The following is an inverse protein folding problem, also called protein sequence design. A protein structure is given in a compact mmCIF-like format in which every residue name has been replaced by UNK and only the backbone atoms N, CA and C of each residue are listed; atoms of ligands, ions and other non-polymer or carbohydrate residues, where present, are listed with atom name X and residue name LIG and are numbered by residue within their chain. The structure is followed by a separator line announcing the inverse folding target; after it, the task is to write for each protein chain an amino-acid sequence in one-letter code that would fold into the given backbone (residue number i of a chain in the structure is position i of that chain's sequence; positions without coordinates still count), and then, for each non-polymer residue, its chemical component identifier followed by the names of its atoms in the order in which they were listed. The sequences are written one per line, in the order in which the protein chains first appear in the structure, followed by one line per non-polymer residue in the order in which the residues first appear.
data_IF_264841817455
#
_entry.id   IF_264841817455
#
_cell.length_a   1.000
_cell.length_b   1.000
_cell.length_c   1.000
_cell.angle_alpha   90.00
_cell.angle_beta   90.00
_cell.angle_gamma   90.00
#
_symmetry.space_group_name_H-M   'P 1'
#
loop_
_entity.id
_entity.type
_entity.pdbx_description
1 polymer ?
#
# COMPACT_ATOMS: atom_id res chain seq x y z
N UNK A 1 19.02 -1.82 5.47
CA UNK A 1 18.54 -2.93 5.17
C UNK A 1 16.96 -2.29 4.58
N UNK A 2 16.46 -2.10 3.55
CA UNK A 2 15.49 -1.70 2.90
C UNK A 2 14.49 -1.73 4.10
N UNK A 3 13.24 -0.80 4.00
CA UNK A 3 11.98 -1.42 4.52
C UNK A 3 11.06 -1.89 3.22
N UNK A 4 9.68 -2.03 3.29
CA UNK A 4 9.03 -2.40 2.28
C UNK A 4 7.82 -1.98 2.42
N UNK A 5 6.73 -1.66 1.28
CA UNK A 5 6.31 -1.05 1.32
C UNK A 5 5.10 -1.56 -0.07
N UNK A 6 3.88 -2.09 0.77
CA UNK A 6 2.65 -2.48 -0.37
C UNK A 6 1.63 -1.31 -0.67
N UNK A 7 1.61 -0.63 -1.77
CA UNK A 7 0.87 0.35 -2.40
C UNK A 7 -0.15 -0.22 -3.18
N UNK A 8 -1.39 0.34 -3.27
CA UNK A 8 -2.64 -0.25 -3.75
C UNK A 8 -3.54 0.07 -5.14
N UNK A 9 -3.29 -0.04 -6.39
CA UNK A 9 -4.15 1.08 -7.16
C UNK A 9 -5.44 0.10 -6.93
N UNK A 10 -6.59 0.45 -6.39
CA UNK A 10 -7.70 -0.38 -6.22
C UNK A 10 -8.87 0.53 -7.04
N UNK A 11 -9.14 -0.11 -8.52
CA UNK A 11 -10.12 0.28 -9.71
C UNK A 11 -11.67 0.32 -9.04
N UNK A 12 -12.34 0.83 -9.34
CA UNK A 12 -13.84 0.74 -9.55
C UNK A 12 -14.57 -0.09 -10.10
N UNK A 13 -15.96 -0.71 -10.24
CA UNK A 13 -16.19 -1.67 -11.20
C UNK A 13 -16.41 -1.09 -12.24
N UNK A 14 -16.42 0.28 -12.80
CA UNK A 14 -16.90 0.88 -13.71
C UNK A 14 -16.17 1.99 -14.05
N UNK A 15 -15.47 2.20 -15.07
CA UNK A 15 -14.33 2.96 -15.46
C UNK A 15 -13.31 2.32 -15.09
N UNK A 16 -12.09 3.98 -15.52
CA UNK A 16 -10.56 3.93 -15.48
C UNK A 16 -10.23 4.49 -13.81
N UNK A 17 -11.51 4.76 -12.99
CA UNK A 17 -10.76 5.71 -11.93
C UNK A 17 -10.79 4.38 -10.99
N UNK A 18 -9.85 4.79 -9.68
CA UNK A 18 -9.17 4.17 -8.42
C UNK A 18 -9.54 4.97 -7.75
N UNK A 19 -9.35 4.72 -6.76
CA UNK A 19 -9.02 5.22 -5.15
C UNK A 19 -7.91 6.05 -4.78
N UNK A 20 -7.90 6.94 -4.03
CA UNK A 20 -6.82 7.37 -3.21
C UNK A 20 -7.46 7.69 -2.11
N UNK A 21 -6.58 8.15 -0.61
CA UNK A 21 -6.46 8.17 0.43
C UNK A 21 -5.20 9.55 0.70
N UNK A 22 -6.58 10.30 1.13
CA UNK A 22 -5.84 11.52 2.26
C UNK A 22 -5.01 11.13 2.54
N UNK A 23 -3.27 11.62 2.90
CA UNK A 23 -2.43 11.35 4.00
C UNK A 23 -2.53 12.17 5.15
N UNK A 24 -2.18 11.00 6.41
CA UNK A 24 -2.21 12.44 7.63
C UNK A 24 -1.09 13.43 7.25
N UNK A 25 -1.42 14.59 7.73
CA UNK A 25 -0.36 15.84 7.88
C UNK A 25 1.02 15.09 8.17
N UNK A 26 1.61 15.98 7.91
CA UNK A 26 3.05 16.24 9.18
C UNK A 26 2.81 16.74 10.25
N UNK A 27 3.73 16.21 11.07
CA UNK A 27 3.66 16.72 12.66
C UNK A 27 3.96 18.31 12.09
N UNK A 28 3.80 18.93 13.03
CA UNK A 28 3.49 20.21 13.28
C UNK A 28 4.98 21.04 13.77
N UNK A 29 5.61 22.03 13.04
CA UNK A 29 7.17 22.24 12.62
C UNK A 29 7.14 23.18 14.39
N UNK A 30 8.23 22.72 15.37
CA UNK A 30 8.30 23.73 16.53
C UNK A 30 8.40 25.28 15.99
N UNK A 31 8.85 25.89 14.83
CA UNK A 31 9.40 27.00 14.70
C UNK A 31 7.55 27.90 14.40
N UNK A 32 7.71 28.88 14.99
CA UNK A 32 6.13 29.60 15.36
C UNK A 32 6.14 30.75 13.93
N UNK A 33 6.86 30.89 12.99
CA UNK A 33 7.05 31.37 11.72
C UNK A 33 6.50 30.40 10.89
N UNK A 34 6.56 28.74 11.11
CA UNK A 34 5.59 27.86 10.11
C UNK A 34 4.34 27.61 10.48
N UNK A 35 3.89 27.61 11.56
CA UNK A 35 2.78 27.28 12.20
C UNK A 35 1.30 28.27 11.69
N UNK A 36 1.96 29.25 10.84
CA UNK A 36 0.93 29.97 10.59
C UNK A 36 0.54 29.66 8.92
N UNK A 37 1.22 28.60 8.52
CA UNK A 37 0.95 28.13 7.26
C UNK A 37 0.15 26.77 7.33
N UNK A 38 -0.94 26.43 6.21
CA UNK A 38 -1.81 25.36 6.24
C UNK A 38 -1.04 24.39 5.18
N UNK A 39 -1.02 23.75 5.31
CA UNK A 39 -0.76 22.50 4.46
C UNK A 39 -1.96 22.00 3.51
N UNK A 40 -2.07 21.74 2.50
CA UNK A 40 -3.08 21.37 1.74
C UNK A 40 -3.20 20.24 2.01
N UNK A 41 -4.51 19.69 1.93
CA UNK A 41 -4.39 18.21 1.97
C UNK A 41 -3.68 17.03 1.29
N UNK A 42 -3.25 16.39 1.60
CA UNK A 42 -2.13 15.40 0.31
C UNK A 42 -2.78 14.06 -0.58
N UNK A 43 -3.05 13.48 -1.32
CA UNK A 43 -4.21 12.23 -2.00
C UNK A 43 -3.00 11.40 -2.46
N UNK A 44 -2.69 10.01 -2.19
CA UNK A 44 -2.36 9.19 -2.64
C UNK A 44 -2.60 7.90 -2.28
N UNK A 45 -1.86 6.77 -3.19
CA UNK A 45 -2.78 5.68 -3.12
C UNK A 45 -2.37 4.75 -1.50
N UNK A 46 -3.47 4.31 -1.20
CA UNK A 46 -3.22 3.36 -0.12
C UNK A 46 -2.52 2.58 0.19
N UNK A 47 -1.48 2.73 1.15
CA UNK A 47 -0.35 1.86 1.09
C UNK A 47 0.18 1.48 2.60
N UNK A 48 0.64 0.28 3.07
CA UNK A 48 0.55 -0.16 4.50
C UNK A 48 2.66 -0.77 4.45
N UNK A 49 3.42 -0.38 5.20
CA UNK A 49 4.30 -1.21 5.14
C UNK A 49 4.21 -2.49 5.78
N UNK A 50 5.13 -3.55 4.56
CA UNK A 50 5.24 -4.84 4.43
C UNK A 50 5.88 -5.29 5.14
N UNK A 51 5.79 -5.73 6.71
CA UNK A 51 6.68 -6.17 7.75
C UNK A 51 7.48 -7.77 7.39
N UNK A 52 8.41 -7.98 7.55
CA UNK A 52 8.49 -9.60 7.55
C UNK A 52 7.89 -10.37 8.27
N UNK A 53 7.48 -11.57 7.69
CA UNK A 53 7.26 -13.07 9.15
C UNK A 53 7.95 -13.27 10.04
N UNK A 54 7.58 -13.23 11.30
CA UNK A 54 8.21 -13.81 12.55
C UNK A 54 7.59 -15.49 12.44
N UNK A 55 8.50 -15.82 11.49
CA UNK A 55 8.51 -17.51 11.84
C UNK A 55 8.16 -18.11 10.44
N UNK A 56 7.26 -19.30 10.00
CA UNK A 56 7.08 -20.01 9.27
C UNK A 56 6.26 -18.92 7.65
N UNK A 57 7.12 -19.58 6.72
CA UNK A 57 6.67 -19.17 5.33
C UNK A 57 5.18 -19.22 5.22
N UNK A 58 4.29 -18.20 4.79
CA UNK A 58 2.99 -18.49 4.42
C UNK A 58 3.72 -19.36 2.65
N UNK A 59 2.45 -20.35 2.29
CA UNK A 59 2.48 -21.36 1.56
C UNK A 59 1.89 -20.90 -0.64
N UNK A 60 0.70 -20.02 -0.14
CA UNK A 60 0.39 -19.33 -1.05
C UNK A 60 0.31 -17.67 -1.76
N UNK A 61 1.00 -17.40 -2.40
CA UNK A 61 0.88 -16.15 -3.07
C UNK A 61 -0.53 -15.47 -2.83
N UNK A 62 -1.25 -14.68 -2.45
CA UNK A 62 -2.38 -13.41 -2.55
C UNK A 62 -2.22 -12.63 -3.73
N UNK A 63 -0.82 -12.47 -4.20
CA UNK A 63 -0.95 -11.99 -5.89
C UNK A 63 -0.48 -12.32 -6.64
N UNK A 64 -1.61 -12.34 -7.64
CA UNK A 64 -0.97 -12.80 -8.89
C UNK A 64 0.62 -12.24 -9.75
N UNK A 65 1.37 -13.16 -10.30
CA UNK A 65 2.40 -12.83 -10.92
C UNK A 65 3.41 -12.22 -10.01
N UNK A 66 3.21 -12.59 -8.43
CA UNK A 66 4.21 -12.44 -7.74
C UNK A 66 5.66 -13.00 -7.73
N UNK A 67 5.06 -14.53 -8.72
CA UNK A 67 6.56 -15.17 -9.07
C UNK A 67 7.38 -14.29 -10.08
N UNK A 68 7.28 -13.34 -10.48
CA UNK A 68 8.19 -12.94 -11.56
C UNK A 68 8.83 -11.45 -10.33
N UNK A 69 9.06 -11.50 -9.32
CA UNK A 69 9.40 -10.79 -8.69
C UNK A 69 10.47 -11.50 -7.21
N UNK A 70 10.64 -13.26 -8.00
CA UNK A 70 11.40 -14.18 -6.95
C UNK A 70 12.96 -14.11 -6.81
N UNK A 71 13.18 -13.24 -8.07
CA UNK A 71 14.74 -13.13 -8.24
C UNK A 71 15.63 -12.06 -7.63
N UNK A 72 14.23 -10.97 -6.60
CA UNK A 72 14.70 -9.72 -5.97
C UNK A 72 14.06 -10.23 -4.93
N UNK A 73 13.03 -10.43 -4.61
CA UNK A 73 11.76 -10.37 -3.12
C UNK A 73 11.08 -11.04 -3.21
N UNK A 74 11.07 -12.08 -2.34
CA UNK A 74 10.42 -13.64 -1.91
C UNK A 74 9.49 -12.90 -1.07
N UNK A 75 8.34 -12.57 -1.22
CA UNK A 75 6.91 -12.39 -1.10
C UNK A 75 6.28 -13.40 -0.03
N UNK A 76 6.77 -14.55 0.19
CA UNK A 76 6.24 -15.34 1.22
C UNK A 76 7.19 -15.41 2.60
N UNK A 77 8.13 -14.43 2.36
CA UNK A 77 9.01 -13.84 3.88
C UNK A 77 7.95 -12.97 4.20
N UNK A 78 6.96 -12.48 4.25
CA UNK A 78 6.20 -11.34 4.31
C UNK A 78 4.97 -11.74 5.01
N UNK A 79 4.39 -10.38 5.82
CA UNK A 79 3.04 -10.34 6.40
C UNK A 79 1.80 -9.73 5.16
N UNK A 80 1.74 -10.53 3.93
CA UNK A 80 1.51 -9.58 3.14
C UNK A 80 -0.50 -9.10 3.67
N UNK A 81 -0.81 -10.32 4.06
CA UNK A 81 -2.25 -10.62 4.61
C UNK A 81 -2.96 -9.14 5.25
N UNK A 82 -1.77 -8.89 6.57
CA UNK A 82 -2.09 -7.70 6.97
C UNK A 82 -1.68 -5.99 6.19
N UNK A 83 -0.73 -6.37 5.74
CA UNK A 83 -0.59 -5.16 4.64
C UNK A 83 -1.95 -5.02 3.87
N UNK A 84 -2.30 -5.79 3.26
CA UNK A 84 -3.72 -5.88 2.14
C UNK A 84 -4.63 -5.59 3.12
N UNK A 85 -5.00 -5.97 4.69
CA UNK A 85 -5.97 -5.53 5.64
C UNK A 85 -6.13 -4.31 5.84
N UNK A 86 -4.62 -3.74 5.87
CA UNK A 86 -4.55 -2.47 6.19
C UNK A 86 -4.87 -1.33 5.26
N UNK A 87 -4.21 -1.70 4.24
CA UNK A 87 -4.60 -1.22 2.84
C UNK A 87 -6.21 -0.90 2.13
N UNK A 88 -6.94 -1.78 2.81
CA UNK A 88 -8.49 -1.63 2.50
C UNK A 88 -9.03 -1.05 3.49
N UNK A 89 -8.57 -1.14 4.83
CA UNK A 89 -9.07 -0.42 5.90
C UNK A 89 -8.40 1.09 5.82
N UNK A 90 -7.69 1.73 4.97
CA UNK A 90 -7.22 3.22 4.73
C UNK A 90 -8.05 3.55 3.28
N UNK A 91 -8.88 2.75 2.54
CA UNK A 91 -9.95 3.33 1.49
C UNK A 91 -11.17 2.99 1.99
N UNK A 92 -11.34 2.64 3.20
CA UNK A 92 -12.97 2.35 3.98
C UNK A 92 -13.70 1.03 3.20
N UNK A 93 -12.72 0.35 3.14
CA UNK A 93 -13.42 -1.21 2.63
C UNK A 93 -13.03 -2.29 3.46
N UNK A 94 -14.62 -2.21 3.87
CA UNK A 94 -14.79 -3.46 4.92
C UNK A 94 -14.83 -4.64 4.46
N UNK A 95 -14.96 -5.52 3.61
CA UNK A 95 -15.09 -6.95 3.11
C UNK A 95 -13.50 -6.70 1.78
N UNK A 96 -13.11 -8.25 2.48
CA UNK A 96 -12.05 -8.60 1.20
C UNK A 96 -12.43 -8.74 0.05
N UNK A 97 -11.85 -7.25 -0.91
CA UNK A 97 -12.22 -7.70 -2.02
C UNK A 97 -12.05 -9.33 -2.67
N UNK A 98 -13.23 -9.54 -3.11
CA UNK A 98 -13.38 -10.63 -3.81
C UNK A 98 -12.58 -11.01 -4.95
N UNK A 99 -12.08 -10.04 -5.64
CA UNK A 99 -11.28 -9.69 -6.60
C UNK A 99 -10.05 -10.64 -6.04
N UNK A 100 -9.22 -10.81 -7.33
CA UNK A 100 -7.75 -11.35 -7.34
C UNK A 100 -7.06 -9.91 -7.09
N UNK A 101 -5.90 -10.42 -6.70
CA UNK A 101 -5.10 -8.86 -6.39
C UNK A 101 -3.66 -9.31 -7.78
N UNK A 102 -2.81 -8.17 -8.05
CA UNK A 102 -2.06 -8.16 -9.34
C UNK A 102 -1.28 -7.47 -8.54
N UNK A 103 0.19 -8.18 -8.89
CA UNK A 103 1.55 -7.62 -9.38
C UNK A 103 1.46 -6.46 -10.50
N UNK A 104 1.83 -5.24 -9.92
CA UNK A 104 1.56 -4.14 -11.46
C UNK A 104 3.09 -3.97 -11.37
N UNK A 105 4.15 -3.80 -10.63
CA UNK A 105 5.17 -3.40 -10.71
C UNK A 105 6.10 -3.52 -9.20
N UNK A 106 7.25 -3.61 -9.08
CA UNK A 106 8.22 -3.51 -8.13
C UNK A 106 9.27 -2.16 -8.38
N UNK A 107 9.61 -1.37 -7.23
CA UNK A 107 10.21 -0.21 -7.42
C UNK A 107 10.88 -0.31 -6.43
N UNK A 108 12.80 -0.16 -6.69
CA UNK A 108 13.62 -0.05 -5.64
C UNK A 108 13.82 1.66 -5.36
N UNK A 109 13.76 1.66 -4.16
CA UNK A 109 14.14 3.40 -3.88
C UNK A 109 15.87 3.61 -4.23
N UNK A 110 16.54 4.51 -4.04
CA UNK A 110 17.77 5.07 -4.05
C UNK A 110 18.06 5.54 -2.53
N UNK A 111 18.92 4.95 -2.17
CA UNK A 111 19.52 4.85 -0.76
C UNK A 111 20.12 6.47 -0.97
N UNK A 112 19.09 7.28 -0.63
CA UNK A 112 19.34 8.55 -0.02
C UNK A 112 18.85 9.08 1.51
N UNK A 113 19.94 9.39 2.20
CA UNK A 113 20.28 10.38 3.57
C UNK A 113 20.35 8.90 4.56
N UNK A 114 20.41 9.24 5.65
CA UNK A 114 20.45 8.17 6.53
C UNK A 114 19.29 7.43 7.02
N UNK A 115 18.23 7.36 6.43
CA UNK A 115 17.24 6.64 7.08
C UNK A 115 17.13 5.45 5.99
N UNK A 116 16.83 4.12 5.88
CA UNK A 116 16.70 2.84 5.19
C UNK A 116 16.10 3.16 4.15
N UNK A 117 16.50 2.82 2.51
CA UNK A 117 15.70 3.20 1.73
C UNK A 117 14.16 2.21 1.60
N UNK A 118 12.76 2.74 1.10
CA UNK A 118 11.45 2.28 0.75
C UNK A 118 11.41 1.65 -0.69
N UNK A 119 11.60 0.40 -0.33
CA UNK A 119 11.26 -0.54 -1.87
C UNK A 119 9.87 -0.60 -1.59
N UNK A 120 9.02 -0.09 -3.02
CA UNK A 120 7.59 -0.27 -2.87
C UNK A 120 7.22 -1.56 -3.93
N UNK A 121 6.14 -1.97 -3.54
CA UNK A 121 5.53 -3.16 -4.50
C UNK A 121 3.88 -2.74 -4.59
N UNK A 122 4.02 -2.50 -5.96
CA UNK A 122 2.31 -1.87 -6.61
C UNK A 122 1.59 -2.87 -6.85
N UNK A 123 0.39 -3.00 -6.16
CA UNK A 123 -0.66 -4.42 -6.63
C UNK A 123 -1.73 -3.59 -7.65
N UNK A 124 -2.23 -4.31 -8.25
CA UNK A 124 -3.61 -3.93 -8.66
C UNK A 124 -4.97 -4.47 -8.12
N UNK A 125 -5.79 -4.23 -7.76
CA UNK A 125 -7.24 -4.57 -7.53
C UNK A 125 -8.24 -4.11 -8.09
N UNK A 126 -9.71 -4.73 -8.19
CA UNK A 126 -10.60 -4.30 -8.80
C UNK A 126 -11.62 -4.52 -7.70
N UNK A 127 -12.69 -3.75 -7.25
CA UNK A 127 -13.95 -3.76 -7.13
C UNK A 127 -14.72 -4.54 -7.77
N UNK A 128 -15.66 -5.26 -7.10
CA UNK A 128 -16.64 -6.36 -7.68
C UNK A 128 -17.80 -5.36 -7.84
N UNK A 129 -18.20 -4.29 -6.90
CA UNK A 129 -19.51 -3.96 -6.74
C UNK A 129 -19.21 -2.49 -5.99
N UNK A 130 -20.03 -1.40 -6.58
CA UNK A 130 -19.68 0.45 -5.77
C UNK A 130 -20.21 0.14 -4.19
N UNK A 131 -21.15 -0.93 -3.93
CA UNK A 131 -21.71 -1.01 -2.56
C UNK A 131 -20.44 -1.41 -1.71
N UNK A 132 -19.28 -2.16 -2.20
CA UNK A 132 -18.09 -2.35 -1.55
C UNK A 132 -17.46 -0.72 -0.72
N UNK A 133 -17.91 0.16 -0.95
CA UNK A 133 -17.48 1.64 -0.39
C UNK A 133 -18.42 1.51 0.78
N UNK A 134 -18.11 1.29 1.95
CA UNK A 134 -18.45 1.67 2.99
C UNK A 134 -18.03 2.82 3.29
N UNK A 135 -18.71 3.97 3.30
CA UNK A 135 -18.45 4.88 3.96
C UNK A 135 -18.45 5.30 5.62
N UNK A 136 -17.19 5.92 5.64
CA UNK A 136 -16.57 6.29 7.61
C UNK A 136 -17.16 7.74 7.18
#
# INVERSE_FOLDING_TARGET
MAVFRLAAVIKKPSGEDFLVVRQAPPPPLPEEEYQKFVDSDLWDLPSAPLNPLEGEFRSKPLIEDADSLSDKLDLRCFDVYSALNEVLSQAGLVNAISGSWQLLKYVEEADFGPEPRVDTIFILARLESEEEILQG
#
